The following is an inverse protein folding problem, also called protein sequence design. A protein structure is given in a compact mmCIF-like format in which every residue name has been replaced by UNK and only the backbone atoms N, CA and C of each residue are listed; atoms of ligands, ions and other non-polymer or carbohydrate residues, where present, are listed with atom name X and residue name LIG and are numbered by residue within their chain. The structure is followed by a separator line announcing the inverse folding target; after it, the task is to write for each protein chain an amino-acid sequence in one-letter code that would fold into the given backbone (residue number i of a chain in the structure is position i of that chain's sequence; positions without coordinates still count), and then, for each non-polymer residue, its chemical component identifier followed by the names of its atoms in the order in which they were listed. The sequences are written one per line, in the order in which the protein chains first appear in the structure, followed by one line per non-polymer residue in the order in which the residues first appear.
data_IF_818646264852
#
_entry.id   IF_818646264852
#
_cell.length_a   1.000
_cell.length_b   1.000
_cell.length_c   1.000
_cell.angle_alpha   90.00
_cell.angle_beta   90.00
_cell.angle_gamma   90.00
#
_symmetry.space_group_name_H-M   'P 1'
#
loop_
_entity.id
_entity.type
_entity.pdbx_description
1 polymer ?
#
# COMPACT_ATOMS: atom_id res chain seq x y z
N UNK A 1 -18.73 6.73 -11.52
CA UNK A 1 -18.50 6.23 -9.84
C UNK A 1 -17.45 5.13 -10.22
N UNK A 2 -16.25 5.51 -10.14
CA UNK A 2 -15.30 5.28 -10.00
C UNK A 2 -15.56 3.97 -9.01
N UNK A 3 -15.13 2.27 -9.49
CA UNK A 3 -14.46 1.18 -8.52
C UNK A 3 -13.53 0.84 -7.98
N UNK A 4 -13.71 1.35 -6.98
CA UNK A 4 -12.39 0.77 -5.58
C UNK A 4 -12.10 -0.37 -6.43
N UNK A 5 -10.68 -0.75 -6.30
CA UNK A 5 -9.84 -2.15 -6.23
C UNK A 5 -11.08 -3.49 -5.85
N UNK A 6 -11.20 -3.84 -7.03
CA UNK A 6 -12.79 -4.86 -6.67
C UNK A 6 -13.14 -6.14 -5.73
N UNK A 7 -12.58 -5.55 -4.50
CA UNK A 7 -13.06 -6.28 -3.64
C UNK A 7 -13.24 -5.89 -2.37
N UNK A 8 -14.25 -4.98 -2.19
CA UNK A 8 -14.32 -4.09 -0.52
C UNK A 8 -15.07 -5.54 0.35
N UNK A 9 -14.17 -5.47 1.60
CA UNK A 9 -14.90 -6.49 2.58
C UNK A 9 -16.16 -5.73 3.12
N UNK A 10 -17.12 -6.44 3.01
CA UNK A 10 -18.08 -5.62 3.73
C UNK A 10 -18.47 -7.01 4.43
N UNK A 11 -19.18 -6.55 5.61
CA UNK A 11 -20.00 -7.60 6.11
C UNK A 11 -21.41 -6.85 6.35
N UNK A 12 -21.80 -8.39 6.19
CA UNK A 12 -23.53 -8.55 5.97
C UNK A 12 -24.00 -9.47 6.81
N UNK A 13 -24.58 -8.83 8.11
CA UNK A 13 -25.11 -9.60 9.02
C UNK A 13 -23.93 -9.85 9.92
N UNK A 14 -23.73 -10.66 11.12
CA UNK A 14 -23.00 -10.48 12.41
C UNK A 14 -21.63 -10.87 12.57
N UNK A 15 -21.14 -10.87 11.24
CA UNK A 15 -19.42 -10.92 11.29
C UNK A 15 -18.75 -9.41 12.21
N UNK A 16 -17.68 -9.96 12.26
CA UNK A 16 -16.52 -9.01 12.64
C UNK A 16 -15.17 -8.42 11.37
N UNK A 17 -14.33 -7.36 11.34
CA UNK A 17 -13.51 -7.01 11.27
C UNK A 17 -12.28 -7.04 12.15
N UNK A 18 -11.52 -7.83 12.22
CA UNK A 18 -10.09 -7.92 12.88
C UNK A 18 -8.97 -6.87 12.72
N UNK A 19 -8.71 -6.21 12.98
CA UNK A 19 -7.04 -5.76 12.80
C UNK A 19 -6.24 -6.18 13.78
N UNK A 20 -4.83 -6.65 13.93
CA UNK A 20 -3.51 -6.81 15.36
C UNK A 20 -3.04 -5.44 15.31
N UNK A 21 -3.21 -4.73 14.45
CA UNK A 21 -2.25 -3.20 14.64
C UNK A 21 -3.30 -2.48 15.00
N UNK A 22 -2.43 -1.06 16.03
CA UNK A 22 -3.46 -0.01 16.39
C UNK A 22 -3.22 0.96 15.48
N UNK A 23 -2.59 0.96 14.95
CA UNK A 23 -2.80 1.64 13.52
C UNK A 23 -2.57 0.55 11.83
N UNK A 24 -3.15 0.75 10.71
CA UNK A 24 -2.85 0.76 9.60
C UNK A 24 -1.79 1.01 9.01
N UNK A 25 -0.95 -0.03 8.18
CA UNK A 25 -0.20 0.55 7.78
C UNK A 25 0.73 -0.43 6.23
N UNK A 26 1.05 -0.33 5.40
CA UNK A 26 1.34 -1.24 4.40
C UNK A 26 2.06 -2.45 5.00
N UNK A 27 1.44 -3.43 4.73
CA UNK A 27 1.79 -5.25 5.06
C UNK A 27 0.90 -5.51 6.23
N UNK A 28 0.09 -4.34 7.39
CA UNK A 28 -0.83 -4.94 7.98
C UNK A 28 -1.93 -6.08 7.56
N UNK A 29 -2.41 -6.76 8.82
CA UNK A 29 -3.48 -8.17 8.04
C UNK A 29 -4.41 -7.26 8.68
N UNK A 30 -5.79 -7.17 7.68
CA UNK A 30 -7.01 -7.58 7.98
C UNK A 30 -7.54 -8.94 8.04
N UNK A 31 -8.35 -9.40 9.17
CA UNK A 31 -8.90 -10.49 8.97
C UNK A 31 -10.68 -10.68 9.13
N UNK A 32 -11.06 -10.95 8.21
CA UNK A 32 -12.85 -11.04 8.26
C UNK A 32 -13.35 -12.58 9.01
N UNK A 33 -14.07 -12.06 9.96
CA UNK A 33 -14.42 -13.31 11.25
C UNK A 33 -15.69 -13.66 10.72
N UNK A 34 -16.14 -14.69 11.08
CA UNK A 34 -17.74 -14.93 11.58
C UNK A 34 -17.92 -15.87 11.97
N UNK A 35 -18.42 -16.27 13.26
CA UNK A 35 -18.38 -16.94 14.60
C UNK A 35 -17.61 -17.28 14.66
N UNK A 36 -16.34 -16.26 15.02
CA UNK A 36 -15.04 -16.58 15.80
C UNK A 36 -14.24 -17.58 14.93
N UNK A 37 -14.60 -17.72 13.42
CA UNK A 37 -13.65 -18.39 12.22
C UNK A 37 -13.05 -17.23 11.43
N UNK A 38 -12.01 -17.23 10.95
CA UNK A 38 -11.21 -16.51 10.26
C UNK A 38 -12.02 -17.13 8.70
N UNK A 39 -12.51 -16.07 8.30
CA UNK A 39 -13.19 -16.66 6.66
C UNK A 39 -12.16 -16.18 5.51
N UNK A 40 -11.93 -14.75 5.45
CA UNK A 40 -10.81 -13.88 4.45
C UNK A 40 -9.63 -13.49 5.23
N UNK A 41 -8.38 -13.33 5.16
CA UNK A 41 -7.38 -12.11 4.97
C UNK A 41 -7.09 -11.16 4.03
N UNK A 42 -7.16 -9.95 4.31
CA UNK A 42 -6.63 -9.14 3.26
C UNK A 42 -5.38 -8.01 3.87
N UNK A 43 -4.45 -8.37 3.08
CA UNK A 43 -3.01 -7.16 3.59
C UNK A 43 -3.28 -5.66 3.42
N UNK A 44 -2.89 -4.97 3.88
CA UNK A 44 -3.09 -3.41 3.51
C UNK A 44 -1.98 -3.22 2.97
N UNK A 45 -2.48 -2.66 1.80
CA UNK A 45 -1.43 -1.69 0.76
C UNK A 45 -1.45 0.09 0.78
N UNK A 46 -0.91 0.72 1.18
CA UNK A 46 -1.10 1.98 0.86
C UNK A 46 0.35 2.74 0.09
N UNK A 47 -0.13 2.68 -0.69
CA UNK A 47 0.66 3.16 -2.03
C UNK A 47 1.33 4.79 -1.73
N UNK A 48 3.05 4.48 -2.05
CA UNK A 48 3.75 5.64 -1.21
C UNK A 48 4.03 5.03 0.19
N UNK A 49 3.65 4.53 0.80
CA UNK A 49 4.43 3.93 2.38
C UNK A 49 5.64 2.54 1.85
N UNK A 50 6.38 3.09 1.96
CA UNK A 50 7.48 2.16 1.36
C UNK A 50 8.03 1.51 2.81
N UNK A 51 8.31 2.04 3.60
CA UNK A 51 9.09 1.40 4.47
C UNK A 51 8.06 0.75 5.70
N UNK A 52 6.77 0.86 5.59
CA UNK A 52 5.57 0.31 6.19
C UNK A 52 5.29 0.68 7.76
N UNK A 53 5.44 2.14 7.81
CA UNK A 53 5.43 2.95 8.97
C UNK A 53 3.88 3.59 9.32
N UNK A 54 3.03 3.70 7.64
CA UNK A 54 1.42 3.68 7.60
C UNK A 54 1.64 5.33 7.38
N UNK A 55 2.33 6.18 7.25
CA UNK A 55 2.55 7.22 6.48
C UNK A 55 3.16 7.28 5.29
N UNK A 56 2.69 8.51 4.26
CA UNK A 56 3.77 8.35 2.73
C UNK A 56 4.21 9.87 3.09
N UNK A 57 5.71 9.90 3.36
CA UNK A 57 6.41 11.63 3.85
C UNK A 57 7.83 11.17 2.87
N UNK A 58 9.21 11.72 3.28
CA UNK A 58 10.08 12.18 2.84
C UNK A 58 11.09 10.94 3.11
N UNK A 59 11.11 10.12 4.20
CA UNK A 59 11.59 9.05 4.31
C UNK A 59 11.04 7.74 2.94
N UNK A 60 10.02 7.90 2.95
CA UNK A 60 9.53 6.79 1.84
C UNK A 60 10.02 6.79 0.51
N UNK A 61 10.05 8.38 0.15
CA UNK A 61 10.63 9.29 -0.92
C UNK A 61 12.46 8.53 -1.22
N UNK A 62 13.16 9.10 0.17
CA UNK A 62 14.19 8.51 0.06
C UNK A 62 14.86 6.74 -0.28
N UNK A 63 13.68 6.07 0.51
CA UNK A 63 14.14 4.65 0.56
C UNK A 63 13.72 4.10 -0.64
N UNK A 64 12.83 4.69 -1.66
CA UNK A 64 12.17 4.08 -3.02
C UNK A 64 13.02 4.76 -4.00
N UNK A 65 14.08 5.95 -3.49
CA UNK A 65 15.08 6.26 -4.95
C UNK A 65 16.58 5.79 -4.64
N UNK A 66 16.63 5.08 -3.01
CA UNK A 66 17.29 4.21 -3.39
C UNK A 66 17.19 2.77 -3.92
N UNK A 67 16.22 2.31 -4.07
CA UNK A 67 15.70 1.13 -4.83
C UNK A 67 15.72 1.41 -6.24
N UNK A 68 15.09 2.26 -6.37
CA UNK A 68 14.62 3.06 -7.94
C UNK A 68 16.00 2.83 -8.63
N UNK A 69 16.98 3.96 -8.08
CA UNK A 69 18.50 3.59 -8.79
C UNK A 69 19.57 2.48 -8.44
N UNK A 70 18.89 1.45 -8.20
CA UNK A 70 19.45 0.38 -7.39
C UNK A 70 20.98 0.37 -6.33
N UNK A 71 21.12 1.20 -5.76
CA UNK A 71 21.41 1.35 -4.58
C UNK A 71 21.31 0.29 -3.14
N UNK A 72 19.86 -0.15 -3.34
CA UNK A 72 19.82 -1.03 -2.57
C UNK A 72 18.38 -2.33 -3.54
N UNK A 73 18.58 -3.70 -3.22
CA UNK A 73 17.62 -4.45 -4.75
C UNK A 73 16.07 -4.37 -3.67
N UNK A 74 15.23 -4.21 -4.65
CA UNK A 74 13.67 -4.46 -4.45
C UNK A 74 13.24 -5.98 -3.94
N UNK A 75 14.40 -6.52 -3.86
CA UNK A 75 14.05 -8.03 -2.95
C UNK A 75 13.91 -8.14 -1.18
N UNK A 76 15.01 -7.03 -0.94
CA UNK A 76 14.80 -6.64 0.44
C UNK A 76 13.05 -6.17 0.96
N UNK A 77 12.11 -6.09 0.02
CA UNK A 77 10.97 -5.55 0.47
C UNK A 77 10.27 -6.69 0.57
N UNK A 78 8.75 -6.56 1.27
CA UNK A 78 7.92 -7.57 1.48
C UNK A 78 6.96 -7.34 0.36
N UNK A 79 6.45 -8.71 -0.26
CA UNK A 79 5.56 -8.21 -1.41
C UNK A 79 4.60 -6.98 -1.12
N UNK A 80 4.36 -7.09 -0.33
CA UNK A 80 2.85 -5.99 -0.33
C UNK A 80 3.53 -4.38 -0.29
N UNK A 81 5.08 -4.12 0.25
CA UNK A 81 6.11 -3.06 0.22
C UNK A 81 6.32 -2.54 -1.33
N UNK A 82 6.54 -3.98 -1.80
CA UNK A 82 6.83 -3.54 -3.71
C UNK A 82 6.01 -3.36 -4.08
N UNK A 83 4.26 -3.54 -3.73
CA UNK A 83 3.31 -2.83 -4.23
C UNK A 83 3.11 -1.32 -4.40
N UNK A 84 3.71 -1.16 -2.56
CA UNK A 84 3.70 0.47 -2.27
C UNK A 84 4.55 0.95 -2.95
N UNK A 85 5.64 0.55 -3.10
CA UNK A 85 6.67 1.24 -4.03
C UNK A 85 6.39 1.62 -5.64
N UNK A 86 5.32 0.83 -6.39
CA UNK A 86 5.23 1.39 -6.80
C UNK A 86 3.46 2.23 -7.33
N UNK A 87 3.91 3.37 -6.70
CA UNK A 87 2.43 4.31 -6.82
C UNK A 87 1.87 5.01 -8.10
N UNK A 88 2.95 4.73 -9.00
CA UNK A 88 2.28 4.70 -10.83
C UNK A 88 1.48 3.83 -11.10
N UNK A 89 1.41 2.62 -10.48
CA UNK A 89 1.01 1.52 -10.92
C UNK A 89 1.51 0.81 -12.35
N UNK A 90 2.44 1.41 -12.66
CA UNK A 90 2.69 0.67 -14.01
C UNK A 90 3.77 -0.82 -14.23
N UNK A 91 3.67 -1.07 -12.89
CA UNK A 91 4.29 -2.90 -12.54
C UNK A 91 5.70 -2.73 -12.72
N UNK A 92 6.61 -1.56 -12.35
CA UNK A 92 8.03 -1.30 -12.34
C UNK A 92 8.06 -0.45 -11.09
N UNK A 93 9.61 -0.64 -10.78
CA UNK A 93 9.53 0.39 -9.15
C UNK A 93 11.02 1.31 -9.80
N UNK A 94 11.06 2.45 -10.66
CA UNK A 94 11.71 3.44 -10.85
C UNK A 94 11.96 5.03 -10.82
N UNK A 95 12.33 5.80 -11.46
CA UNK A 95 12.42 6.87 -11.52
C UNK A 95 10.79 7.74 -11.45
N UNK A 96 10.11 7.22 -12.02
CA UNK A 96 8.46 7.93 -12.66
C UNK A 96 7.99 7.92 -10.88
N UNK A 97 8.34 6.57 -10.12
CA UNK A 97 7.40 6.37 -9.21
C UNK A 97 8.44 7.27 -8.17
N UNK A 98 9.82 7.64 -7.70
CA UNK A 98 9.78 8.47 -7.12
C UNK A 98 9.79 10.01 -7.44
N UNK A 99 9.39 10.59 -9.16
CA UNK A 99 9.01 11.54 -9.00
C UNK A 99 7.52 11.80 -8.88
N UNK A 100 6.68 10.47 -8.75
CA UNK A 100 5.41 10.58 -8.44
C UNK A 100 5.19 11.50 -6.96
N UNK A 101 6.20 10.69 -5.77
CA UNK A 101 5.88 11.13 -4.62
C UNK A 101 6.67 12.02 -4.16
N UNK A 102 7.38 12.51 -4.64
CA UNK A 102 8.37 13.78 -4.38
C UNK A 102 7.21 15.32 -4.64
N UNK A 103 6.83 15.08 -6.30
CA UNK A 103 5.39 16.01 -6.45
C UNK A 103 4.50 15.23 -5.25
N UNK A 104 3.65 14.75 -4.95
CA UNK A 104 3.05 14.55 -3.87
C UNK A 104 3.27 15.21 -2.68
N UNK A 105 4.43 14.85 -2.40
CA UNK A 105 5.10 15.55 -0.97
C UNK A 105 5.15 17.60 -1.21
N UNK A 106 5.09 17.47 -2.25
CA UNK A 106 5.18 19.05 -3.00
C UNK A 106 3.36 19.87 -3.19
N UNK A 107 2.46 18.63 -3.55
CA UNK A 107 1.16 19.43 -3.55
C UNK A 107 0.91 19.24 -5.35
N UNK A 108 1.63 18.86 -6.36
CA UNK A 108 1.98 19.02 -7.63
C UNK A 108 1.22 17.53 -8.02
N UNK A 109 1.09 16.34 -7.29
CA UNK A 109 0.10 15.34 -7.62
C UNK A 109 -0.67 14.61 -6.32
N UNK A 110 -1.28 13.57 -6.58
CA UNK A 110 -1.80 12.55 -6.05
C UNK A 110 -1.52 11.44 -5.95
N UNK A 111 -1.13 10.70 -5.28
CA UNK A 111 -0.80 9.08 -5.53
C UNK A 111 -2.13 8.41 -4.96
N UNK A 112 -2.55 7.90 -6.17
CA UNK A 112 -3.92 7.14 -6.16
C UNK A 112 -3.86 5.68 -5.55
N UNK A 113 -4.73 5.35 -4.60
CA UNK A 113 -4.66 4.24 -3.26
C UNK A 113 -5.30 3.36 -4.24
N UNK A 114 -6.07 3.46 -5.45
CA UNK A 114 -6.43 2.64 -6.59
C UNK A 114 -6.01 1.96 -7.52
N UNK A 115 -6.45 0.65 -7.59
CA UNK A 115 -5.54 0.16 -9.16
C UNK A 115 -6.49 0.76 -10.00
N UNK A 116 -6.38 1.01 -11.16
CA UNK A 116 -6.95 1.48 -12.15
C UNK A 116 -8.03 -0.35 -12.64
N UNK A 117 -8.64 -0.21 -13.19
CA UNK A 117 -10.12 -1.17 -13.59
C UNK A 117 -9.69 -2.23 -14.51
#
# INVERSE_FOLDING_TARGET
MTKFASDYAQIIGSGTIECADTALRTGSVIKVMCNDVCRAQYTVIIFGDVDSNGTTDGTDSYYLNLIASGMVSADVLTPAQKMAADPNHDGKIDADDVALLANAGLLKSIVEQTLPA
#
